data_IF_948496104254
#
_entry.id   IF_948496104254
#
_cell.length_a   1.000
_cell.length_b   1.000
_cell.length_c   1.000
_cell.angle_alpha   90.00
_cell.angle_beta   90.00
_cell.angle_gamma   90.00
#
_symmetry.space_group_name_H-M   'P 1'
#
loop_
_entity.id
_entity.type
_entity.pdbx_description
1 polymer ?
#
# COMPACT_ATOMS: atom_id res chain seq x y z
N UNK A 1 87.68 -49.95 10.71
CA UNK A 1 87.92 -49.68 9.48
C UNK A 1 86.87 -48.42 9.40
N UNK A 2 88.02 -47.26 9.73
CA UNK A 2 87.67 -46.11 8.55
C UNK A 2 87.23 -45.23 8.16
N UNK A 3 87.06 -44.43 8.63
CA UNK A 3 87.35 -42.49 8.51
C UNK A 3 85.99 -41.29 8.14
N UNK A 4 86.14 -41.16 9.01
CA UNK A 4 86.52 -39.56 8.89
C UNK A 4 85.91 -39.03 7.18
N UNK A 5 84.70 -38.01 7.56
CA UNK A 5 85.77 -36.77 7.70
C UNK A 5 84.05 -35.79 8.06
N UNK A 6 84.71 -34.37 8.39
CA UNK A 6 84.43 -33.39 8.20
C UNK A 6 83.44 -32.68 7.31
N UNK A 7 82.61 -31.75 7.36
CA UNK A 7 82.17 -30.35 6.87
C UNK A 7 81.06 -29.66 7.39
N UNK A 8 81.66 -28.56 8.34
CA UNK A 8 81.04 -27.22 9.35
C UNK A 8 80.93 -26.42 7.74
N UNK A 9 79.74 -25.50 8.20
CA UNK A 9 79.91 -24.61 7.26
C UNK A 9 78.12 -24.24 7.49
N UNK A 10 77.77 -23.19 8.22
CA UNK A 10 77.61 -21.82 8.18
C UNK A 10 75.95 -21.46 6.96
N UNK A 11 75.32 -21.08 7.65
CA UNK A 11 74.53 -20.05 6.81
C UNK A 11 73.52 -19.63 7.38
N UNK A 12 73.96 -18.24 7.92
CA UNK A 12 73.10 -17.08 8.54
C UNK A 12 70.95 -16.93 7.43
N UNK A 13 70.47 -17.11 8.14
CA UNK A 13 69.20 -17.43 7.89
C UNK A 13 68.60 -16.20 8.35
N UNK A 14 68.28 -15.14 7.02
CA UNK A 14 67.65 -14.14 7.80
C UNK A 14 66.24 -14.09 8.29
N UNK A 15 66.06 -13.92 9.57
CA UNK A 15 64.75 -13.33 10.50
C UNK A 15 64.01 -12.21 9.41
N UNK A 16 62.75 -12.84 8.97
CA UNK A 16 61.84 -12.60 8.37
C UNK A 16 61.55 -11.02 10.06
N UNK A 17 61.80 -10.37 9.65
CA UNK A 17 61.21 -9.02 10.70
C UNK A 17 60.17 -8.34 10.30
N UNK A 18 59.14 -9.51 10.11
CA UNK A 18 57.54 -8.75 10.13
C UNK A 18 57.51 -7.58 10.62
N UNK A 19 57.80 -6.31 10.60
CA UNK A 19 57.45 -5.58 11.27
C UNK A 19 55.88 -4.72 11.09
N UNK A 20 55.36 -5.21 11.98
CA UNK A 20 53.91 -5.31 12.89
C UNK A 20 54.37 -3.69 13.04
N UNK A 21 53.72 -2.62 11.87
CA UNK A 21 53.63 -1.44 12.18
C UNK A 21 52.43 -1.11 12.80
N UNK A 22 52.52 -1.09 13.99
CA UNK A 22 51.15 -0.79 14.74
C UNK A 22 50.26 0.65 14.31
N UNK A 23 49.10 0.53 13.80
CA UNK A 23 48.63 1.96 13.33
C UNK A 23 48.47 3.14 14.03
N UNK A 24 49.35 3.75 13.24
CA UNK A 24 49.54 5.32 13.79
C UNK A 24 48.58 5.75 14.39
N UNK A 25 48.50 6.28 15.73
CA UNK A 25 47.45 7.10 16.52
C UNK A 25 46.33 8.09 15.64
N UNK A 26 46.95 8.81 14.69
CA UNK A 26 46.34 9.66 13.26
C UNK A 26 45.68 7.90 12.94
N UNK A 27 46.04 7.07 12.06
CA UNK A 27 45.02 6.30 11.51
C UNK A 27 43.87 5.74 12.22
N UNK A 28 44.10 6.09 13.52
CA UNK A 28 42.79 4.99 14.87
C UNK A 28 42.08 6.69 14.70
N UNK A 29 42.80 7.65 15.14
CA UNK A 29 41.77 9.02 15.29
C UNK A 29 40.52 9.13 13.53
N UNK A 30 41.67 9.35 12.54
CA UNK A 30 40.44 9.19 10.80
C UNK A 30 39.41 8.71 11.36
N UNK A 31 40.23 6.68 11.51
CA UNK A 31 38.70 5.51 11.48
C UNK A 31 37.58 5.76 12.16
N UNK A 32 38.02 6.35 13.55
CA UNK A 32 36.82 7.10 14.62
C UNK A 32 35.51 7.89 13.77
N UNK A 33 36.70 9.38 13.53
CA UNK A 33 35.67 10.04 12.96
C UNK A 33 34.59 9.70 11.72
N UNK A 34 35.28 8.93 10.93
CA UNK A 34 34.80 7.97 10.01
C UNK A 34 33.52 7.60 10.16
N UNK A 35 34.10 6.51 11.60
CA UNK A 35 32.54 5.77 11.55
C UNK A 35 31.69 6.89 12.39
N UNK A 36 32.07 7.89 13.38
CA UNK A 36 31.36 8.46 13.99
C UNK A 36 30.69 9.04 12.52
N UNK A 37 31.03 10.00 11.65
CA UNK A 37 30.44 10.10 10.47
C UNK A 37 29.34 9.40 9.51
N UNK A 38 29.38 7.94 9.57
CA UNK A 38 28.65 6.90 8.54
C UNK A 38 27.69 7.00 10.08
N UNK A 39 27.64 6.94 11.13
CA UNK A 39 26.47 6.41 12.38
C UNK A 39 25.55 8.14 12.05
N UNK A 40 26.45 9.03 12.11
CA UNK A 40 25.40 10.44 11.99
C UNK A 40 24.45 9.90 10.47
N UNK A 41 24.87 10.34 9.26
CA UNK A 41 24.62 10.04 8.19
C UNK A 41 23.47 8.86 8.48
N UNK A 42 23.64 7.53 9.09
CA UNK A 42 22.45 6.47 9.12
C UNK A 42 21.01 6.84 9.84
N UNK A 43 22.00 7.78 11.21
CA UNK A 43 20.69 8.26 12.23
C UNK A 43 20.21 9.50 11.31
N UNK A 44 20.85 9.94 10.61
CA UNK A 44 19.59 11.37 9.98
C UNK A 44 18.94 10.84 8.82
N UNK A 45 19.52 9.63 8.28
CA UNK A 45 18.59 8.86 7.09
C UNK A 45 17.54 8.25 7.95
N UNK A 46 17.80 7.58 9.03
CA UNK A 46 16.78 6.69 9.69
C UNK A 46 15.59 7.61 10.33
N UNK A 47 15.70 8.85 10.77
CA UNK A 47 14.93 9.89 11.41
C UNK A 47 14.30 10.68 10.23
N UNK A 48 14.92 10.73 8.92
CA UNK A 48 14.08 11.09 7.78
C UNK A 48 13.23 10.01 7.04
N UNK A 49 13.63 8.97 7.33
CA UNK A 49 13.09 7.75 6.55
C UNK A 49 11.95 7.47 7.32
N UNK A 50 12.09 7.83 8.86
CA UNK A 50 10.66 7.47 9.60
C UNK A 50 9.37 7.69 9.13
N UNK A 51 8.49 6.85 8.87
CA UNK A 51 7.18 7.16 8.68
C UNK A 51 6.30 8.60 8.89
N UNK A 52 6.74 9.74 8.13
CA UNK A 52 5.84 10.72 8.79
C UNK A 52 4.26 10.40 9.48
N UNK A 53 4.08 10.42 10.42
CA UNK A 53 2.98 10.14 11.20
C UNK A 53 1.70 10.49 10.04
N UNK A 54 1.23 9.22 9.57
CA UNK A 54 0.23 9.66 8.71
C UNK A 54 -1.24 9.06 8.86
N UNK A 55 -1.51 10.11 9.41
CA UNK A 55 -2.88 9.89 10.82
C UNK A 55 -4.18 10.36 9.57
N UNK A 56 -4.08 9.63 8.46
CA UNK A 56 -5.15 9.75 7.71
C UNK A 56 -6.11 11.28 7.83
N UNK A 57 -5.60 12.17 7.96
CA UNK A 57 -5.91 13.09 8.87
C UNK A 57 -5.86 14.39 7.77
N UNK A 58 -5.35 14.43 6.20
CA UNK A 58 -5.57 14.99 5.47
C UNK A 58 -5.64 14.31 3.91
N UNK A 59 -6.10 15.49 3.33
CA UNK A 59 -6.38 14.44 1.51
C UNK A 59 -4.69 13.99 1.08
N UNK A 60 -4.75 12.79 0.78
CA UNK A 60 -3.34 12.39 0.20
C UNK A 60 -3.53 12.65 -1.39
N UNK A 61 -4.49 12.71 -1.97
CA UNK A 61 -4.70 12.91 -3.64
C UNK A 61 -6.04 13.30 -4.17
N UNK A 62 -6.40 14.35 -3.94
CA UNK A 62 -7.24 15.16 -5.05
C UNK A 62 -7.90 14.31 -6.07
N UNK A 63 -7.35 13.11 -6.43
CA UNK A 63 -7.96 12.55 -7.81
C UNK A 63 -9.11 11.41 -6.99
N UNK A 64 -9.04 11.43 -6.18
CA UNK A 64 -9.86 10.22 -5.23
C UNK A 64 -10.72 10.57 -3.93
N UNK A 65 -10.94 11.94 -4.48
CA UNK A 65 -12.37 12.57 -3.60
C UNK A 65 -13.62 12.46 -4.37
N UNK A 66 -14.42 12.18 -3.42
CA UNK A 66 -15.40 12.98 -3.74
C UNK A 66 -16.19 14.45 -2.32
N UNK A 67 -17.01 15.57 -3.43
CA UNK A 67 -17.51 16.23 -2.50
C UNK A 67 -16.31 17.64 -2.56
N UNK A 68 -16.24 18.33 -1.86
CA UNK A 68 -15.55 19.41 -1.95
C UNK A 68 -14.32 19.16 -1.31
N UNK A 69 -13.04 19.38 -1.89
CA UNK A 69 -12.12 19.24 -1.19
C UNK A 69 -11.79 20.05 0.43
N UNK A 70 -12.24 21.53 0.25
CA UNK A 70 -12.37 22.27 1.79
C UNK A 70 -12.94 21.92 2.54
N UNK A 71 -14.19 21.12 2.32
CA UNK A 71 -15.07 20.72 3.32
C UNK A 71 -14.24 20.75 4.40
N UNK A 72 -15.16 20.74 5.48
CA UNK A 72 -14.71 20.67 6.75
C UNK A 72 -14.55 19.48 7.71
N UNK A 73 -15.29 18.73 6.97
CA UNK A 73 -15.20 16.96 7.73
C UNK A 73 -14.85 16.21 6.11
N UNK A 74 -13.13 15.81 7.00
CA UNK A 74 -12.22 14.97 5.86
C UNK A 74 -12.62 13.17 6.66
N UNK A 75 -13.36 12.76 5.27
CA UNK A 75 -13.97 11.45 5.71
C UNK A 75 -12.74 10.40 5.01
N UNK A 76 -12.56 9.46 5.25
CA UNK A 76 -11.64 8.36 4.54
C UNK A 76 -12.32 6.79 4.42
N UNK A 77 -12.30 6.38 3.60
CA UNK A 77 -12.33 4.75 3.46
C UNK A 77 -11.39 4.15 3.06
N UNK A 78 -10.73 3.60 3.31
CA UNK A 78 -9.58 2.39 3.41
C UNK A 78 -10.45 1.11 2.93
N UNK A 79 -9.99 0.70 1.65
CA UNK A 79 -11.09 -0.32 0.80
C UNK A 79 -9.76 -0.98 0.04
N UNK A 80 -10.36 -2.50 -0.24
CA UNK A 80 -9.54 -3.31 -0.87
C UNK A 80 -10.52 -3.93 -1.91
N UNK A 81 -10.22 -3.63 -3.07
CA UNK A 81 -11.33 -4.11 -4.23
C UNK A 81 -12.00 -5.50 -4.17
N UNK A 82 -11.01 -6.35 -3.65
CA UNK A 82 -11.49 -8.20 -4.00
C UNK A 82 -12.44 -7.93 -3.03
N UNK A 83 -12.69 -7.30 -1.59
CA UNK A 83 -12.90 -7.35 -0.51
C UNK A 83 -14.48 -7.19 -0.51
N UNK A 84 -15.01 -8.80 -0.04
CA UNK A 84 -16.81 -8.54 -0.46
C UNK A 84 -17.59 -7.04 0.04
N UNK A 85 -17.31 -6.77 1.45
CA UNK A 85 -17.56 -6.22 2.44
C UNK A 85 -16.82 -4.50 1.52
N UNK A 86 -16.41 -4.49 1.53
CA UNK A 86 -15.90 -3.21 0.81
C UNK A 86 -16.42 -2.67 -0.61
N UNK A 87 -16.71 -4.18 -1.22
CA UNK A 87 -17.42 -3.87 -2.36
C UNK A 87 -18.97 -3.54 -2.40
N UNK A 88 -19.78 -4.15 -1.41
CA UNK A 88 -21.06 -3.87 -0.76
C UNK A 88 -21.41 -2.33 -0.82
N UNK A 89 -20.06 -1.38 0.13
CA UNK A 89 -20.27 -0.35 0.56
C UNK A 89 -20.11 0.45 -0.92
N UNK A 90 -18.80 0.40 -1.98
CA UNK A 90 -18.93 1.33 -2.88
C UNK A 90 -20.00 1.10 -3.84
N UNK A 91 -20.47 -0.24 -3.78
CA UNK A 91 -21.80 -0.20 -5.42
C UNK A 91 -23.33 0.58 -4.37
N UNK A 92 -23.34 0.47 -3.49
CA UNK A 92 -24.59 0.47 -3.21
C UNK A 92 -24.26 2.72 -2.82
N UNK A 93 -23.35 3.07 -2.63
CA UNK A 93 -23.22 4.53 -3.10
C UNK A 93 -23.27 5.15 -4.38
N UNK A 94 -22.25 3.74 -5.48
CA UNK A 94 -22.46 4.13 -6.79
C UNK A 94 -23.95 4.09 -7.41
N UNK A 95 -24.35 3.09 -6.73
CA UNK A 95 -25.88 2.87 -7.20
C UNK A 95 -27.04 4.15 -6.78
N UNK A 96 -26.74 4.93 -5.89
CA UNK A 96 -27.13 5.94 -5.07
C UNK A 96 -25.89 7.50 -5.33
N UNK A 97 -25.39 7.37 -6.35
CA UNK A 97 -24.61 8.35 -6.68
C UNK A 97 -24.83 9.83 -6.08
N UNK A 98 -25.79 10.25 -6.49
CA UNK A 98 -26.81 11.63 -6.61
C UNK A 98 -26.91 12.04 -5.28
N UNK A 99 -27.57 11.03 -4.51
CA UNK A 99 -28.11 10.89 -2.81
C UNK A 99 -26.91 11.05 -2.18
N UNK A 100 -25.55 10.11 -2.67
CA UNK A 100 -24.64 10.21 -2.04
C UNK A 100 -23.71 11.72 -2.04
N UNK A 101 -23.78 12.04 -3.32
CA UNK A 101 -23.15 12.95 -3.45
C UNK A 101 -23.99 14.83 -2.91
N UNK A 102 -25.13 14.12 -2.59
CA UNK A 102 -26.22 15.44 -1.64
C UNK A 102 -25.49 15.40 -0.57
N UNK A 103 -25.44 14.24 0.19
CA UNK A 103 -25.57 13.94 2.06
C UNK A 103 -24.70 14.38 2.18
N UNK A 104 -23.15 14.11 1.15
CA UNK A 104 -21.54 14.70 1.26
C UNK A 104 -21.68 16.93 0.94
N UNK A 105 -22.57 16.78 0.66
CA UNK A 105 -22.47 18.34 0.38
C UNK A 105 -23.53 19.30 1.34
N UNK A 106 -24.56 18.33 1.75
CA UNK A 106 -25.27 18.99 2.95
C UNK A 106 -24.22 19.02 4.22
N UNK A 107 -23.79 18.29 4.88
CA UNK A 107 -22.84 17.70 5.91
C UNK A 107 -21.54 18.14 5.76
N UNK A 108 -21.06 19.27 4.52
CA UNK A 108 -19.77 20.05 4.18
C UNK A 108 -18.91 18.52 4.37
N UNK A 109 -19.30 17.17 3.66
CA UNK A 109 -18.06 16.40 3.92
C UNK A 109 -17.09 16.04 2.53
N UNK A 110 -15.74 16.06 2.76
CA UNK A 110 -14.63 15.72 2.05
C UNK A 110 -14.82 13.68 2.01
N UNK A 111 -15.09 13.48 1.19
CA UNK A 111 -14.88 11.66 0.71
C UNK A 111 -13.78 11.08 0.23
N UNK A 112 -12.69 10.45 0.87
CA UNK A 112 -11.36 10.12 0.33
C UNK A 112 -11.35 8.39 0.13
N UNK A 113 -10.98 8.10 -0.89
CA UNK A 113 -10.64 6.55 -1.11
C UNK A 113 -9.80 6.43 -1.12
N UNK A 114 -9.23 5.05 -0.48
CA UNK A 114 -7.71 5.23 -0.48
C UNK A 114 -8.04 3.57 -0.91
N UNK A 115 -7.47 3.07 -2.04
CA UNK A 115 -7.38 1.55 -1.96
C UNK A 115 -6.26 0.78 -1.89
N UNK A 116 -6.25 -0.08 -1.59
CA UNK A 116 -5.13 -0.80 -0.65
C UNK A 116 -4.71 -2.46 -1.39
N UNK A 117 -3.70 -3.26 -1.18
CA UNK A 117 -3.77 -4.54 -1.90
C UNK A 117 -3.92 -5.50 -0.32
N UNK A 118 -4.80 -5.06 0.56
CA UNK A 118 -4.28 -5.49 1.65
C UNK A 118 -4.93 -7.09 1.96
N UNK A 119 -6.29 -7.68 1.16
CA UNK A 119 -5.85 -8.81 1.03
C UNK A 119 -4.66 -10.16 0.63
N UNK A 120 -4.01 -9.11 -0.85
CA UNK A 120 -2.32 -10.11 -1.01
C UNK A 120 -1.80 -9.71 0.10
N UNK A 121 -1.28 -8.70 0.56
CA UNK A 121 -0.71 -8.53 1.26
C UNK A 121 -0.32 -9.23 3.01
N UNK A 122 -1.56 -9.50 3.35
CA UNK A 122 -2.23 -10.70 4.26
C UNK A 122 -2.29 -11.92 4.24
N UNK A 123 -1.87 -12.34 3.02
CA UNK A 123 -2.01 -13.75 2.74
C UNK A 123 -3.48 -14.15 2.32
N UNK A 124 -4.89 -13.44 2.34
CA UNK A 124 -5.98 -14.03 2.03
C UNK A 124 -6.57 -13.52 0.77
N UNK A 125 -5.72 -13.58 -0.23
CA UNK A 125 -5.74 -13.59 -1.54
C UNK A 125 -4.63 -14.59 -2.17
N UNK A 126 -5.64 -15.07 -2.57
CA UNK A 126 -4.57 -16.99 -3.30
C UNK A 126 -4.38 -16.53 -4.32
N UNK A 127 -4.91 -15.79 -5.31
CA UNK A 127 -4.55 -15.98 -6.78
C UNK A 127 -4.08 -14.19 -6.94
N UNK A 128 -3.71 -13.06 -5.94
CA UNK A 128 -3.19 -12.23 -6.18
C UNK A 128 -3.92 -10.82 -6.94
N UNK A 129 -5.31 -11.01 -7.26
CA UNK A 129 -6.14 -10.70 -7.56
C UNK A 129 -6.37 -8.80 -6.98
N UNK A 130 -6.36 -9.11 -5.60
CA UNK A 130 -6.34 -7.60 -4.81
C UNK A 130 -4.71 -6.79 -5.04
N UNK A 131 -3.77 -7.81 -4.97
CA UNK A 131 -2.73 -6.34 -6.05
C UNK A 131 -3.49 -6.31 -7.01
N UNK A 132 -3.46 -7.22 -8.05
CA UNK A 132 -3.60 -6.87 -9.58
C UNK A 132 -4.32 -5.36 -9.61
N UNK A 133 -5.87 -5.77 -8.93
CA UNK A 133 -6.95 -4.61 -8.85
C UNK A 133 -6.61 -3.34 -8.33
N UNK A 134 -5.57 -3.15 -7.10
CA UNK A 134 -5.13 -1.85 -6.55
C UNK A 134 -3.99 -1.54 -7.51
N UNK A 135 -3.07 -2.03 -8.47
CA UNK A 135 -2.63 -1.56 -9.61
C UNK A 135 -2.81 -0.89 -10.50
N UNK A 136 -4.43 -1.68 -11.11
CA UNK A 136 -5.08 -0.94 -12.47
C UNK A 136 -5.73 0.22 -11.44
N UNK A 137 -6.13 -0.09 -10.74
CA UNK A 137 -6.65 1.63 -9.96
C UNK A 137 -5.78 2.36 -9.40
N UNK A 138 -4.68 2.13 -9.24
CA UNK A 138 -3.65 3.20 -9.37
C UNK A 138 -3.38 3.71 -10.98
N UNK A 139 -2.60 3.07 -11.76
CA UNK A 139 -2.81 3.50 -13.14
C UNK A 139 -3.93 4.15 -13.82
N UNK A 140 -5.39 3.87 -13.62
CA UNK A 140 -6.45 4.87 -13.94
C UNK A 140 -6.01 6.58 -13.21
N UNK A 141 -5.60 6.28 -12.15
CA UNK A 141 -5.80 7.62 -10.98
C UNK A 141 -4.61 8.14 -12.32
N UNK A 142 -3.42 7.45 -12.46
CA UNK A 142 -2.72 8.52 -13.10
C UNK A 142 -2.72 9.12 -14.33
N UNK A 143 -3.67 8.32 -14.90
CA UNK A 143 -4.50 9.14 -16.06
C UNK A 143 -5.67 10.28 -15.68
N UNK A 144 -5.68 10.42 -13.90
CA UNK A 144 -6.69 11.14 -14.18
C UNK A 144 -8.27 10.53 -13.89
N UNK A 145 -8.67 9.46 -14.24
CA UNK A 145 -9.86 8.82 -13.99
C UNK A 145 -10.03 7.86 -13.20
N UNK A 146 -9.81 8.24 -11.99
CA UNK A 146 -10.17 7.19 -10.73
C UNK A 146 -11.44 6.79 -10.14
N UNK A 147 -12.06 7.81 -10.57
CA UNK A 147 -13.34 7.45 -10.46
C UNK A 147 -14.49 6.43 -11.68
N UNK A 148 -14.31 6.84 -12.77
CA UNK A 148 -14.36 6.39 -14.21
C UNK A 148 -14.37 4.85 -13.86
N UNK A 149 -12.62 4.32 -13.81
CA UNK A 149 -12.40 3.62 -13.84
C UNK A 149 -12.81 2.19 -12.26
N UNK A 150 -12.80 3.19 -11.07
CA UNK A 150 -13.20 2.33 -9.89
C UNK A 150 -14.53 1.86 -10.10
N UNK A 151 -15.42 2.37 -10.70
CA UNK A 151 -16.91 2.73 -10.79
C UNK A 151 -17.50 1.34 -11.46
N UNK A 152 -16.60 1.81 -12.64
CA UNK A 152 -16.54 0.37 -14.13
C UNK A 152 -16.35 -0.42 -13.05
N UNK A 153 -15.16 -0.80 -12.71
CA UNK A 153 -14.67 -2.27 -11.56
C UNK A 153 -15.70 -2.29 -10.62
N UNK A 154 -15.86 -1.65 -10.06
CA UNK A 154 -17.55 -2.25 -8.81
C UNK A 154 -18.41 -3.08 -9.98
N UNK A 155 -19.06 -2.23 -10.98
CA UNK A 155 -19.79 -2.74 -11.80
C UNK A 155 -19.46 -3.91 -12.48
N UNK A 156 -18.55 -4.54 -12.88
CA UNK A 156 -18.14 -5.64 -13.50
C UNK A 156 -17.88 -6.29 -12.24
N UNK A 157 -17.38 -6.61 -11.32
CA UNK A 157 -17.48 -7.44 -10.55
C UNK A 157 -18.42 -7.77 -10.04
N UNK A 158 -19.30 -7.30 -9.66
CA UNK A 158 -20.94 -7.31 -9.25
C UNK A 158 -21.85 -7.93 -10.52
N UNK A 159 -21.83 -7.80 -11.81
CA UNK A 159 -22.21 -8.42 -12.50
C UNK A 159 -21.58 -9.68 -12.65
N UNK A 160 -20.18 -9.61 -13.04
CA UNK A 160 -19.90 -11.37 -13.32
C UNK A 160 -19.93 -12.34 -12.54
N UNK A 161 -19.39 -11.53 -11.19
CA UNK A 161 -18.92 -12.42 -10.14
C UNK A 161 -20.16 -12.35 -9.35
N UNK A 162 -20.16 -11.28 -8.19
CA UNK A 162 -20.99 -11.64 -6.96
C UNK A 162 -22.74 -11.55 -7.06
N UNK A 163 -23.32 -11.04 -8.21
CA UNK A 163 -24.64 -11.37 -8.58
C UNK A 163 -24.96 -12.77 -8.09
N UNK A 164 -24.03 -13.29 -8.41
CA UNK A 164 -24.38 -14.80 -9.56
C UNK A 164 -23.34 -15.59 -7.61
N UNK A 165 -23.59 -14.75 -6.65
CA UNK A 165 -22.65 -15.30 -4.88
C UNK A 165 -21.33 -16.32 -5.29
N UNK A 166 -20.78 -15.58 -6.11
CA UNK A 166 -18.88 -15.57 -6.06
C UNK A 166 -18.37 -14.90 -5.68
N UNK A 167 -17.64 -15.09 -4.88
CA UNK A 167 -16.65 -13.83 -4.44
C UNK A 167 -17.57 -12.89 -3.30
N UNK A 168 -18.46 -13.56 -2.52
CA UNK A 168 -18.98 -12.69 -1.73
C UNK A 168 -19.02 -12.57 0.08
N UNK A 169 -18.32 -14.04 -0.12
CA UNK A 169 -17.63 -14.18 1.25
C UNK A 169 -16.72 -15.12 1.18
N UNK A 170 -15.75 -15.36 2.57
CA UNK A 170 -14.80 -15.99 2.55
C UNK A 170 -15.15 -17.49 2.68
N UNK A 171 -16.53 -17.98 2.58
CA UNK A 171 -17.28 -19.30 2.18
C UNK A 171 -18.06 -19.72 0.89
N UNK A 172 -17.84 -18.38 0.15
CA UNK A 172 -18.70 -18.53 -1.37
C UNK A 172 -17.52 -18.72 -2.08
N UNK A 173 -17.74 -19.46 -3.19
CA UNK A 173 -16.69 -19.81 -4.37
C UNK A 173 -15.84 -18.61 -4.92
N UNK A 174 -14.77 -18.70 -4.96
CA UNK A 174 -13.82 -17.88 -5.08
C UNK A 174 -14.09 -17.95 -6.71
N UNK A 175 -13.86 -16.19 -6.75
CA UNK A 175 -13.11 -15.82 -8.31
C UNK A 175 -11.80 -16.41 -8.74
N UNK A 176 -11.68 -16.89 -9.88
CA UNK A 176 -10.45 -17.34 -10.23
C UNK A 176 -9.75 -16.96 -11.26
N UNK A 177 -10.51 -16.30 -12.35
CA UNK A 177 -10.36 -15.98 -13.79
C UNK A 177 -9.71 -14.60 -14.24
N UNK A 178 -9.76 -13.99 -13.04
CA UNK A 178 -9.01 -12.91 -13.32
C UNK A 178 -8.33 -12.54 -13.85
N UNK A 179 -7.39 -12.09 -14.94
CA UNK A 179 -6.17 -11.91 -15.61
C UNK A 179 -6.27 -10.58 -16.09
N UNK A 180 -4.77 -10.14 -16.39
CA UNK A 180 -4.77 -8.92 -16.76
C UNK A 180 -5.40 -8.07 -18.13
N UNK A 181 -5.90 -8.85 -18.70
CA UNK A 181 -6.46 -9.05 -19.71
C UNK A 181 -7.96 -8.39 -19.37
N UNK A 182 -8.67 -8.79 -18.76
CA UNK A 182 -9.97 -8.71 -17.39
C UNK A 182 -9.52 -6.79 -17.19
N UNK A 183 -8.84 -6.54 -16.48
CA UNK A 183 -8.87 -5.00 -16.31
C UNK A 183 -8.64 -3.74 -17.18
N UNK A 184 -7.95 -4.90 -18.17
CA UNK A 184 -6.97 -3.68 -19.66
C UNK A 184 -8.71 -3.39 -20.34
N UNK A 185 -10.04 -4.61 -20.67
CA UNK A 185 -10.85 -4.71 -21.06
C UNK A 185 -11.37 -3.38 -20.10
N UNK A 186 -11.69 -3.62 -18.90
CA UNK A 186 -12.41 -2.14 -18.44
C UNK A 186 -12.07 -0.73 -18.31
N UNK A 187 -10.49 -1.07 -18.73
CA UNK A 187 -9.71 0.35 -18.94
C UNK A 187 -10.36 0.79 -20.07
N UNK A 188 -10.24 -0.13 -21.49
CA UNK A 188 -10.75 0.37 -22.67
C UNK A 188 -12.48 0.69 -22.78
N UNK A 189 -13.39 0.13 -21.81
CA UNK A 189 -15.28 0.34 -21.26
C UNK A 189 -14.73 1.85 -21.23
N UNK A 190 -13.88 2.71 -20.00
CA UNK A 190 -14.15 3.75 -19.92
C UNK A 190 -12.93 4.74 -20.67
N UNK A 191 -13.08 4.22 -21.73
CA UNK A 191 -11.62 4.95 -22.67
C UNK A 191 -10.21 5.64 -22.20
N UNK A 192 -9.81 5.02 -21.15
CA UNK A 192 -8.40 5.15 -20.54
C UNK A 192 -7.20 5.05 -21.95
N UNK A 193 -6.13 5.54 -21.53
CA UNK A 193 -4.95 6.07 -22.70
C UNK A 193 -4.05 4.19 -23.08
N UNK A 194 -3.94 3.58 -23.99
CA UNK A 194 -2.96 2.58 -24.14
C UNK A 194 -1.96 2.28 -23.13
N UNK A 195 -1.63 3.53 -22.94
CA UNK A 195 -0.23 3.59 -21.79
C UNK A 195 -0.84 2.65 -20.43
N UNK A 196 -2.08 2.58 -19.87
CA UNK A 196 -2.58 1.72 -19.08
C UNK A 196 -2.14 0.40 -18.82
N UNK A 197 -2.16 0.25 -20.28
CA UNK A 197 -1.69 -1.31 -20.25
C UNK A 197 -0.25 -1.80 -19.92
N UNK A 198 0.59 -0.79 -20.32
CA UNK A 198 2.33 -0.60 -20.39
C UNK A 198 2.64 -0.50 -18.17
N UNK A 199 1.50 -0.16 -17.55
CA UNK A 199 1.62 0.47 -16.53
C UNK A 199 1.08 -0.94 -15.79
N UNK A 200 -0.07 -1.74 -15.90
CA UNK A 200 -0.30 -2.68 -15.38
C UNK A 200 0.91 -3.83 -15.27
N UNK A 201 1.54 -3.71 -16.94
CA UNK A 201 1.82 -4.96 -17.02
C UNK A 201 3.38 -4.74 -16.54
N UNK A 202 4.03 -3.45 -16.49
CA UNK A 202 4.94 -3.47 -16.02
C UNK A 202 5.57 -3.30 -14.27
N UNK A 203 4.01 -3.12 -13.78
CA UNK A 203 3.88 -3.06 -12.33
C UNK A 203 4.34 -1.72 -11.97
N UNK A 204 4.07 -0.58 -13.09
CA UNK A 204 4.58 0.89 -12.48
C UNK A 204 4.04 1.45 -10.90
N UNK A 205 3.04 0.90 -10.59
CA UNK A 205 2.65 1.31 -9.27
C UNK A 205 2.89 0.89 -8.28
N UNK A 206 3.36 -1.02 -8.19
CA UNK A 206 3.59 -1.28 -7.53
C UNK A 206 3.48 -1.17 -5.77
N UNK A 207 5.17 -0.01 -5.63
CA UNK A 207 5.47 0.94 -4.42
C UNK A 207 4.57 1.80 -4.18
N UNK A 208 3.73 2.61 -4.66
CA UNK A 208 2.84 3.56 -4.61
C UNK A 208 1.45 2.31 -3.50
N UNK A 209 0.77 0.89 -4.22
CA UNK A 209 -0.03 0.06 -3.69
C UNK A 209 0.51 -0.59 -2.10
N UNK A 210 1.88 -0.87 -2.57
CA UNK A 210 2.27 -1.02 -1.30
C UNK A 210 2.42 0.07 -0.21
N UNK A 211 2.32 0.83 -0.13
CA UNK A 211 2.89 2.26 0.40
C UNK A 211 1.52 2.53 1.36
N UNK A 212 0.32 2.66 0.25
CA UNK A 212 -1.04 3.15 0.36
C UNK A 212 -1.25 1.68 1.95
N UNK A 213 -0.52 0.17 1.10
CA UNK A 213 -1.38 -0.40 2.10
C UNK A 213 -0.61 -0.64 3.38
N UNK A 214 0.91 -0.09 3.56
CA UNK A 214 1.25 -0.11 4.77
C UNK A 214 0.64 1.37 5.70
N UNK A 215 0.60 2.27 4.78
CA UNK A 215 -0.59 3.49 5.81
C UNK A 215 -1.99 2.77 6.28
N UNK A 216 -2.13 2.66 5.98
CA UNK A 216 -3.68 1.52 5.70
C UNK A 216 -3.41 0.92 7.20
N UNK A 217 -2.34 -0.05 7.15
CA UNK A 217 -2.06 -1.34 8.23
C UNK A 217 -1.94 -0.36 9.34
N UNK A 218 -0.87 0.61 9.32
CA UNK A 218 -0.54 1.32 10.44
C UNK A 218 -1.50 2.07 11.18
N UNK A 219 -2.69 2.96 10.19
CA UNK A 219 -4.18 3.19 10.74
C UNK A 219 -4.62 2.12 11.43
N UNK A 220 -5.12 1.16 10.77
CA UNK A 220 -5.96 -0.21 11.08
C UNK A 220 -5.28 -0.45 12.55
N UNK A 221 -4.03 -0.57 12.74
CA UNK A 221 -3.39 -0.96 14.08
C UNK A 221 -3.78 0.37 15.16
N UNK A 222 -3.40 1.30 14.90
CA UNK A 222 -4.01 2.24 15.71
C UNK A 222 -4.77 2.81 16.72
N UNK A 223 -6.12 2.21 15.75
CA UNK A 223 -7.19 2.32 16.23
C UNK A 223 -7.89 0.52 16.86
N UNK A 224 -7.01 -0.14 16.45
CA UNK A 224 -7.23 -1.29 16.68
C UNK A 224 -8.95 -2.04 15.82
N UNK A 225 -8.37 -1.57 14.67
CA UNK A 225 -9.40 -2.36 13.50
C UNK A 225 -9.10 -3.35 12.92
N UNK A 226 -10.55 -4.36 13.25
CA UNK A 226 -10.41 -5.83 12.58
C UNK A 226 -10.54 -6.24 11.39
N UNK A 227 -10.36 -5.09 10.28
CA UNK A 227 -10.57 -5.37 9.48
C UNK A 227 -11.22 -4.87 7.76
N UNK A 228 -11.07 -4.62 6.96
CA UNK A 228 -11.60 -4.28 5.47
C UNK A 228 -13.43 -4.41 5.42
N UNK A 229 -14.17 -3.21 4.89
CA UNK A 229 -13.60 -2.04 5.06
C UNK A 229 -13.03 -1.31 6.06
N UNK A 230 -12.08 -0.19 6.15
CA UNK A 230 -11.60 0.62 7.39
C UNK A 230 -11.87 2.19 7.59
N UNK A 231 -12.29 2.81 8.24
CA UNK A 231 -13.38 4.15 8.18
C UNK A 231 -12.36 5.45 8.98
N UNK A 232 -12.57 6.21 8.60
CA UNK A 232 -12.26 7.36 9.55
C UNK A 232 -13.11 8.40 9.04
N UNK A 233 -13.88 8.88 10.03
CA UNK A 233 -15.08 10.12 10.21
C UNK A 233 -14.40 11.06 10.95
N UNK A 234 -13.43 12.25 10.60
CA UNK A 234 -13.07 12.92 11.27
C UNK A 234 -12.10 12.11 12.32
N UNK A 235 -12.25 12.14 14.50
CA UNK A 235 -11.53 11.78 15.17
C UNK A 235 -12.35 10.38 15.16
N UNK A 236 -13.32 9.85 14.67
CA UNK A 236 -14.05 8.44 14.95
C UNK A 236 -13.67 7.39 14.18
N UNK A 237 -13.00 6.46 13.75
CA UNK A 237 -12.54 5.02 13.19
C UNK A 237 -13.50 3.84 13.39
N UNK A 238 -13.50 3.30 12.40
CA UNK A 238 -14.16 2.05 12.75
C UNK A 238 -14.03 1.08 11.49
N UNK A 239 -14.49 -0.42 11.55
CA UNK A 239 -13.92 -1.29 10.52
C UNK A 239 -15.32 -2.31 10.20
N UNK A 240 -14.93 -2.65 9.09
CA UNK A 240 -16.45 -3.62 8.65
C UNK A 240 -17.84 -2.35 7.70
N UNK A 241 -18.39 -3.45 7.11
CA UNK A 241 -19.75 -2.89 6.70
C UNK A 241 -20.43 -4.35 6.33
N UNK A 242 -21.90 -4.19 6.63
CA UNK A 242 -22.44 -5.63 6.38
C UNK A 242 -23.22 -5.63 5.24
N UNK A 243 -22.69 -6.45 4.69
CA UNK A 243 -23.21 -6.77 3.19
C UNK A 243 -25.00 -7.16 3.02
N UNK A 244 -26.06 -7.12 4.33
CA UNK A 244 -27.41 -7.35 4.58
C UNK A 244 -27.39 -6.09 4.26
N UNK A 245 -26.93 -4.43 4.22
CA UNK A 245 -27.33 -3.33 4.77
C UNK A 245 -27.65 -2.85 2.72
N UNK A 246 -28.46 -1.87 2.99
CA UNK A 246 -29.02 -0.90 1.64
C UNK A 246 -28.14 0.49 2.04
N UNK A 247 -28.57 1.45 1.19
CA UNK A 247 -28.53 2.62 0.93
C UNK A 247 -28.98 3.45 2.28
N UNK A 248 -30.02 3.34 2.86
CA UNK A 248 -30.49 4.04 3.74
C UNK A 248 -29.21 3.60 5.26
N UNK A 249 -28.72 2.55 5.20
CA UNK A 249 -27.70 2.38 6.12
C UNK A 249 -26.34 3.26 6.09
N UNK A 250 -26.05 3.34 4.66
CA UNK A 250 -24.64 3.69 4.16
C UNK A 250 -24.68 5.60 4.49
N UNK A 251 -26.02 6.34 4.65
CA UNK A 251 -26.02 7.83 5.22
C UNK A 251 -25.64 7.94 7.27
N UNK A 252 -26.95 6.73 7.81
CA UNK A 252 -26.65 6.49 8.93
C UNK A 252 -25.22 6.32 9.56
N UNK A 253 -24.54 5.70 8.88
CA UNK A 253 -23.29 4.87 9.15
C UNK A 253 -22.38 6.30 9.58
N UNK A 254 -22.22 7.18 8.24
CA UNK A 254 -21.05 8.15 8.02
C UNK A 254 -21.71 9.19 8.99
N UNK A 255 -23.07 9.11 9.71
CA UNK A 255 -23.61 10.18 10.37
C UNK A 255 -23.00 10.11 11.42
N UNK A 256 -22.47 8.77 11.77
CA UNK A 256 -21.30 8.48 13.04
C UNK A 256 -20.40 9.24 13.30
N UNK A 257 -19.88 10.02 12.32
CA UNK A 257 -18.68 10.61 12.29
C UNK A 257 -18.85 12.49 12.50
N UNK A 258 -20.28 12.79 12.70
CA UNK A 258 -20.90 14.08 12.77
C UNK A 258 -21.19 14.43 14.09
N UNK A 259 -21.40 13.78 15.14
CA UNK A 259 -21.68 13.88 16.61
C UNK A 259 -20.14 14.50 17.42
#
# INVERSE_FOLDING_TARGET
MSKNDHHQIDSTDPKDYEEHTSPNMFSRVIRLIVIGVIIVVFLVLALTSAPKNQDLNSIRDERTILGNKNAKNHYVMVTDVMCPYCTVFSRLTLENQEKFEKYLKDHDIVFELRVTDFLSENNMDRYGFSRMSAEAVACATEQNRFWDYYHQVIRRLWQDYQSKGIGTSKNAPAIKDLTPAYWQSIAKEVNLDPSFNECLSEHKMLDKVKQNTAEATTFMGRYNLGGMPSFKFGSFATSGFDTSWDYSYVERFLAQGLK
#
